data_IF_787323652485
#
_entry.id   IF_787323652485
#
_cell.length_a   1.000
_cell.length_b   1.000
_cell.length_c   1.000
_cell.angle_alpha   90.00
_cell.angle_beta   90.00
_cell.angle_gamma   90.00
#
_symmetry.space_group_name_H-M   'P 1'
#
loop_
_entity.id
_entity.type
_entity.pdbx_description
1 polymer ?
#
# COMPACT_ATOMS: atom_id res chain seq x y z
N UNK A 1 -48.97 14.49 -1.96
CA UNK A 1 -47.43 13.22 -1.49
C UNK A 1 -48.44 12.90 -0.41
N UNK A 2 -48.18 11.40 0.37
CA UNK A 2 -48.98 10.73 1.14
C UNK A 2 -47.68 11.40 2.74
N UNK A 3 -48.36 11.63 3.64
CA UNK A 3 -47.80 12.05 4.68
C UNK A 3 -46.74 11.43 4.73
N UNK A 4 -47.61 9.94 4.77
CA UNK A 4 -46.63 8.44 5.32
C UNK A 4 -45.81 7.76 4.65
N UNK A 5 -45.19 8.58 3.16
CA UNK A 5 -44.04 9.02 2.25
C UNK A 5 -43.19 9.36 2.61
N UNK A 6 -43.74 11.04 2.75
CA UNK A 6 -42.21 12.07 3.79
C UNK A 6 -42.10 11.70 5.05
N UNK A 7 -43.05 10.67 6.03
CA UNK A 7 -42.36 10.88 7.18
C UNK A 7 -41.48 9.17 6.56
N UNK A 8 -41.52 8.30 6.27
CA UNK A 8 -41.02 7.62 5.46
C UNK A 8 -39.52 7.59 5.30
N UNK A 9 -39.23 8.72 4.51
CA UNK A 9 -38.38 9.25 3.56
C UNK A 9 -37.27 10.12 4.87
N UNK A 10 -37.83 10.77 5.81
CA UNK A 10 -37.57 11.30 6.70
C UNK A 10 -36.23 10.69 7.85
N UNK A 11 -37.84 9.87 8.10
CA UNK A 11 -36.69 8.84 9.35
C UNK A 11 -35.83 7.87 8.59
N UNK A 12 -35.78 7.66 7.34
CA UNK A 12 -34.77 6.43 6.87
C UNK A 12 -33.42 7.44 7.10
N UNK A 13 -33.65 8.82 5.90
CA UNK A 13 -32.44 9.54 5.84
C UNK A 13 -32.11 9.73 7.54
N UNK A 14 -32.77 10.41 8.74
CA UNK A 14 -32.59 10.36 10.08
C UNK A 14 -31.46 9.39 10.86
N UNK A 15 -32.05 8.10 10.39
CA UNK A 15 -31.30 6.94 10.79
C UNK A 15 -29.65 7.10 9.50
N UNK A 16 -29.95 7.01 8.68
CA UNK A 16 -28.81 6.88 7.62
C UNK A 16 -27.80 7.92 8.32
N UNK A 17 -27.88 9.07 8.49
CA UNK A 17 -27.39 10.33 8.82
C UNK A 17 -26.68 9.83 10.37
N UNK A 18 -27.53 9.22 11.31
CA UNK A 18 -27.12 8.88 13.15
C UNK A 18 -25.90 7.72 12.86
N UNK A 19 -25.90 6.77 12.19
CA UNK A 19 -25.16 5.93 11.49
C UNK A 19 -23.88 6.28 11.04
N UNK A 20 -24.05 7.19 10.05
CA UNK A 20 -22.50 8.01 9.27
C UNK A 20 -21.86 8.78 10.78
N UNK A 21 -22.78 9.22 11.45
CA UNK A 21 -21.90 10.39 12.72
C UNK A 21 -21.60 9.60 13.44
N UNK A 22 -22.40 8.11 14.03
CA UNK A 22 -21.92 6.94 14.74
C UNK A 22 -20.01 6.67 14.19
N UNK A 23 -19.87 6.16 12.97
CA UNK A 23 -18.58 5.47 12.33
C UNK A 23 -18.05 6.78 12.21
N UNK A 24 -18.17 8.01 11.86
CA UNK A 24 -17.55 9.31 11.72
C UNK A 24 -16.40 9.37 13.13
N UNK A 25 -17.60 9.44 13.95
CA UNK A 25 -17.04 9.71 15.84
C UNK A 25 -16.04 8.14 15.78
N UNK A 26 -16.43 6.86 15.93
CA UNK A 26 -15.39 5.93 16.15
C UNK A 26 -14.21 6.18 15.35
N UNK A 27 -14.23 6.28 14.04
CA UNK A 27 -13.36 6.69 13.39
C UNK A 27 -12.35 7.63 14.01
N UNK A 28 -12.60 8.85 14.27
CA UNK A 28 -11.81 9.90 15.12
C UNK A 28 -11.52 9.64 15.91
N UNK A 29 -12.01 8.18 16.79
CA UNK A 29 -11.61 7.87 18.36
C UNK A 29 -10.72 6.77 18.34
N UNK A 30 -10.52 6.19 17.08
CA UNK A 30 -9.63 4.48 16.77
C UNK A 30 -8.66 5.07 15.96
N UNK A 31 -8.81 5.34 15.19
CA UNK A 31 -7.69 6.23 14.50
C UNK A 31 -7.14 6.86 14.80
N UNK A 32 -5.22 6.83 15.02
CA UNK A 32 -4.69 7.32 15.89
C UNK A 32 -4.17 8.29 14.52
N UNK A 33 -4.71 9.45 15.18
CA UNK A 33 -4.48 10.43 14.47
C UNK A 33 -2.99 11.50 14.85
N UNK A 34 -2.17 11.82 14.18
CA UNK A 34 -0.69 12.27 14.31
C UNK A 34 0.56 11.78 13.43
N UNK A 35 1.57 12.43 13.44
CA UNK A 35 2.61 11.68 12.81
C UNK A 35 3.48 10.76 13.57
N UNK A 36 3.98 9.78 13.10
CA UNK A 36 4.71 8.32 13.60
C UNK A 36 5.88 8.58 13.11
N UNK A 37 7.11 7.84 13.15
CA UNK A 37 8.62 7.43 12.95
C UNK A 37 8.46 6.18 12.88
N UNK A 38 9.02 6.26 11.48
CA UNK A 38 9.15 4.86 10.81
C UNK A 38 10.89 4.88 11.11
N UNK A 39 11.71 3.97 11.77
CA UNK A 39 12.94 3.62 11.87
C UNK A 39 13.40 2.58 11.02
N UNK A 40 14.04 2.69 10.06
CA UNK A 40 14.76 1.45 8.63
C UNK A 40 16.34 1.56 8.76
N UNK A 41 16.31 0.01 9.17
CA UNK A 41 17.80 -0.57 9.54
C UNK A 41 18.57 0.03 9.92
N UNK A 42 18.31 0.80 11.18
CA UNK A 42 18.40 1.48 12.27
C UNK A 42 19.63 2.91 12.02
N UNK A 43 19.25 3.09 10.26
CA UNK A 43 19.91 4.19 9.82
C UNK A 43 18.83 4.69 9.17
N UNK A 44 17.98 5.39 9.06
CA UNK A 44 17.10 6.14 8.50
C UNK A 44 15.61 6.22 9.00
N UNK A 45 15.41 7.91 9.72
CA UNK A 45 14.24 7.47 10.29
C UNK A 45 13.24 8.57 9.15
N UNK A 46 11.92 8.21 8.85
CA UNK A 46 11.29 8.83 7.98
C UNK A 46 10.04 8.83 9.11
N UNK A 47 9.65 10.29 9.11
CA UNK A 47 7.94 10.60 9.81
C UNK A 47 6.80 10.47 9.12
N UNK A 48 5.79 9.90 9.15
CA UNK A 48 4.68 9.75 7.88
C UNK A 48 3.64 9.99 9.04
N UNK A 49 2.15 10.15 8.02
CA UNK A 49 1.21 10.30 8.70
C UNK A 49 0.72 8.70 9.14
N UNK A 50 0.09 8.80 10.59
CA UNK A 50 -0.38 7.51 10.91
C UNK A 50 -1.35 7.25 9.98
N UNK A 51 -2.10 5.64 9.48
CA UNK A 51 -3.38 4.89 9.50
C UNK A 51 -2.99 4.71 7.77
N UNK A 52 -2.02 4.61 7.20
CA UNK A 52 -1.54 3.84 5.87
C UNK A 52 -1.38 2.54 5.87
N UNK A 53 -1.18 1.61 4.95
CA UNK A 53 -0.58 0.53 5.08
C UNK A 53 0.75 0.76 4.53
N UNK A 54 1.97 0.23 5.67
CA UNK A 54 2.87 0.29 5.50
C UNK A 54 4.20 0.21 4.09
N UNK A 55 3.47 -0.90 3.54
CA UNK A 55 4.09 -0.71 1.66
C UNK A 55 3.84 0.81 0.86
N UNK A 56 2.39 1.05 1.17
CA UNK A 56 2.22 2.28 0.13
C UNK A 56 2.96 3.80 1.26
N UNK A 57 3.25 3.65 2.14
CA UNK A 57 3.78 4.69 3.14
C UNK A 57 5.14 4.83 2.67
N UNK A 58 5.90 3.23 2.65
CA UNK A 58 7.39 3.45 2.46
C UNK A 58 7.60 3.90 0.73
N UNK A 59 6.40 3.72 0.15
CA UNK A 59 6.41 4.10 -1.64
C UNK A 59 6.51 5.66 -1.57
N UNK A 60 5.31 5.85 -0.67
CA UNK A 60 5.11 7.86 -1.05
C UNK A 60 6.69 8.57 -0.41
N UNK A 61 7.23 7.37 0.59
CA UNK A 61 8.52 8.05 0.64
C UNK A 61 10.23 7.53 0.29
N UNK A 62 9.65 6.67 -0.82
CA UNK A 62 10.13 7.19 -2.17
C UNK A 62 11.58 5.80 -1.85
N UNK A 63 10.85 4.46 -1.13
CA UNK A 63 11.27 3.49 -0.53
C UNK A 63 10.21 2.04 -1.20
N UNK A 64 10.66 1.23 -2.41
CA UNK A 64 10.05 0.74 -3.02
C UNK A 64 9.80 -0.61 -2.91
N UNK A 65 9.11 -1.29 -1.92
CA UNK A 65 9.09 -3.12 -1.62
C UNK A 65 9.05 -3.39 -2.89
N UNK A 66 8.90 -4.36 -2.57
CA UNK A 66 8.59 -5.21 -4.31
C UNK A 66 7.17 -5.85 -4.24
N UNK A 67 6.46 -5.85 -5.06
CA UNK A 67 4.92 -6.75 -4.51
C UNK A 67 3.70 -6.45 -6.12
N UNK A 68 4.27 -7.45 -6.90
CA UNK A 68 3.11 -7.82 -7.67
C UNK A 68 2.48 -7.79 -7.87
N UNK A 69 1.29 -8.40 -6.45
CA UNK A 69 0.17 -8.28 -7.12
C UNK A 69 -0.73 -6.90 -5.80
N UNK A 70 0.07 -5.95 -6.09
CA UNK A 70 -0.17 -4.56 -6.12
C UNK A 70 -0.70 -4.14 -4.50
N UNK A 71 -0.02 -4.91 -3.03
CA UNK A 71 -0.51 -4.81 -2.25
C UNK A 71 -1.72 -5.76 -1.49
N UNK A 72 -2.26 -6.89 -2.43
CA UNK A 72 -3.15 -7.45 -2.01
C UNK A 72 -3.10 -8.75 -1.25
N UNK A 73 -1.73 -8.46 -0.81
CA UNK A 73 -1.08 -10.04 0.65
C UNK A 73 -0.97 -10.96 -0.28
N UNK A 74 -1.18 -11.18 -1.71
CA UNK A 74 -1.23 -12.75 -2.03
C UNK A 74 0.34 -13.36 -2.93
N UNK A 75 1.09 -12.51 -3.02
CA UNK A 75 2.22 -12.75 -3.91
C UNK A 75 3.93 -12.59 -2.74
N UNK A 76 3.52 -12.35 -1.56
CA UNK A 76 4.50 -12.51 -0.70
C UNK A 76 6.05 -11.65 -0.66
N UNK A 77 5.48 -11.04 -1.79
CA UNK A 77 6.86 -10.40 -2.54
C UNK A 77 7.59 -8.99 -1.11
N UNK A 78 6.50 -8.32 -0.92
CA UNK A 78 6.48 -7.46 0.30
C UNK A 78 7.01 -8.01 1.16
N UNK A 79 7.60 -9.02 1.48
CA UNK A 79 8.16 -8.96 3.29
C UNK A 79 9.17 -8.00 3.60
N UNK A 80 8.77 -7.96 4.77
CA UNK A 80 10.28 -6.88 5.73
C UNK A 80 9.84 -7.52 7.34
N UNK A 81 11.02 -7.30 7.88
CA UNK A 81 11.12 -7.52 9.82
C UNK A 81 10.77 -6.22 9.72
N UNK A 82 9.46 -6.39 11.07
CA UNK A 82 8.83 -5.54 12.20
C UNK A 82 9.56 -5.45 13.40
N UNK A 83 10.60 -4.86 14.01
CA UNK A 83 11.00 -5.24 14.96
C UNK A 83 10.09 -4.52 16.34
N UNK A 84 9.80 -3.46 16.00
CA UNK A 84 8.35 -2.81 16.75
C UNK A 84 7.67 -2.01 15.98
N UNK A 85 6.34 -2.05 16.93
CA UNK A 85 4.73 -1.09 16.04
C UNK A 85 4.43 -1.91 15.43
N UNK A 86 4.28 -3.35 14.75
CA UNK A 86 3.66 -4.35 13.54
C UNK A 86 2.47 -4.56 14.27
N UNK A 87 1.83 -4.34 15.69
CA UNK A 87 0.74 -5.03 15.78
C UNK A 87 1.30 -6.78 16.05
N UNK A 88 0.16 -7.35 16.07
CA UNK A 88 -0.36 -8.88 15.91
C UNK A 88 -0.30 -9.36 14.60
N UNK A 89 -0.18 -10.54 13.39
CA UNK A 89 0.42 -10.84 12.47
C UNK A 89 -1.29 -11.37 12.38
N UNK A 90 -1.27 -10.76 10.78
CA UNK A 90 -3.07 -10.93 10.08
C UNK A 90 -3.02 -12.30 9.99
N UNK A 91 -4.59 -13.25 10.24
CA UNK A 91 -4.68 -14.12 9.45
C UNK A 91 -4.03 -14.73 7.86
N UNK A 92 -4.14 -12.95 6.97
CA UNK A 92 -4.38 -13.22 5.52
C UNK A 92 -2.47 -13.28 5.47
N UNK A 93 -2.10 -12.85 6.42
CA UNK A 93 -0.19 -13.28 6.43
C UNK A 93 0.17 -14.53 6.90
N UNK A 94 -0.49 -15.14 7.83
CA UNK A 94 -0.13 -16.32 8.09
C UNK A 94 0.47 -17.65 7.53
N UNK A 95 -0.34 -17.77 6.25
CA UNK A 95 -0.39 -18.98 4.90
C UNK A 95 0.88 -18.83 4.34
N UNK A 96 1.98 -17.40 4.70
CA UNK A 96 3.04 -16.77 3.96
C UNK A 96 4.16 -16.96 4.36
N UNK A 97 4.48 -17.41 5.79
CA UNK A 97 5.30 -17.12 6.82
C UNK A 97 5.42 -18.73 7.77
N UNK A 98 6.36 -19.06 8.18
CA UNK A 98 6.68 -20.25 8.70
C UNK A 98 6.26 -19.78 10.24
N UNK A 99 5.86 -20.64 12.27
CA UNK A 99 6.69 -20.39 12.90
C UNK A 99 7.32 -19.49 13.22
N UNK A 100 8.77 -19.93 12.85
CA UNK A 100 10.31 -19.48 13.02
C UNK A 100 10.35 -17.88 12.27
N UNK A 101 9.46 -17.98 11.28
CA UNK A 101 9.78 -16.28 10.32
C UNK A 101 8.66 -15.18 11.33
N UNK A 102 7.16 -15.78 11.58
CA UNK A 102 6.67 -15.31 12.73
C UNK A 102 7.26 -14.94 14.16
N UNK A 103 8.11 -15.55 14.52
CA UNK A 103 9.20 -15.06 15.89
C UNK A 103 9.92 -13.95 15.59
N UNK A 104 10.56 -14.34 13.85
CA UNK A 104 11.67 -13.54 13.77
C UNK A 104 11.17 -12.10 13.33
N UNK A 105 9.49 -11.69 13.44
CA UNK A 105 9.18 -10.35 13.07
C UNK A 105 8.83 -10.29 11.62
N UNK A 106 8.51 -11.70 10.84
CA UNK A 106 8.70 -11.48 9.72
C UNK A 106 7.18 -10.71 9.17
N UNK A 107 6.77 -10.02 8.63
CA UNK A 107 5.68 -9.37 8.06
C UNK A 107 5.36 -8.91 6.72
N UNK A 108 3.99 -8.80 5.96
CA UNK A 108 4.18 -8.31 4.81
C UNK A 108 3.65 -6.98 5.27
N UNK A 109 4.36 -6.03 4.48
CA UNK A 109 4.34 -4.58 4.43
C UNK A 109 3.08 -3.80 4.33
N UNK A 110 2.54 -4.94 2.70
CA UNK A 110 1.17 -3.97 2.53
C UNK A 110 -0.25 -4.72 3.19
N UNK A 111 0.05 -5.66 4.55
CA UNK A 111 -0.97 -5.66 5.53
C UNK A 111 -0.23 -5.78 6.69
N UNK A 112 0.87 -5.03 7.21
CA UNK A 112 1.19 -3.94 8.06
C UNK A 112 0.16 -2.60 7.98
N UNK A 113 -0.11 -2.13 9.37
CA UNK A 113 -0.91 -0.77 9.17
C UNK A 113 0.28 0.15 10.12
N UNK A 114 0.32 1.25 9.90
CA UNK A 114 0.99 2.32 10.69
C UNK A 114 0.19 2.88 11.83
N UNK A 115 0.25 2.93 12.54
CA UNK A 115 -0.83 3.18 13.88
C UNK A 115 0.65 3.88 14.59
N UNK A 116 1.45 3.16 14.99
CA UNK A 116 2.29 4.22 16.29
C UNK A 116 3.91 4.06 15.47
N UNK A 117 5.04 4.80 16.47
CA UNK A 117 6.51 4.35 16.02
C UNK A 117 6.94 2.78 15.58
N UNK A 118 6.63 2.75 14.19
CA UNK A 118 7.89 1.34 13.88
C UNK A 118 9.30 1.44 14.19
N UNK A 119 9.70 0.20 14.26
CA UNK A 119 11.02 0.08 13.84
C UNK A 119 11.32 -1.37 12.64
N UNK A 120 11.94 -0.90 11.35
CA UNK A 120 11.64 -1.98 10.28
C UNK A 120 12.89 -2.31 9.97
N UNK A 121 13.28 -3.43 9.36
CA UNK A 121 14.38 -4.21 8.52
C UNK A 121 14.06 -4.59 7.60
N UNK A 122 14.48 -4.11 5.86
CA UNK A 122 13.94 -4.17 4.68
C UNK A 122 15.46 -4.35 4.41
N UNK A 123 15.41 -6.09 3.01
CA UNK A 123 16.15 -5.66 2.41
C UNK A 123 17.05 -4.60 1.84
N UNK A 124 18.44 -4.97 1.58
CA UNK A 124 19.75 -3.51 0.81
C UNK A 124 19.24 -3.51 -0.59
N UNK A 125 18.63 -3.91 -1.09
CA UNK A 125 18.35 -4.15 -2.75
C UNK A 125 17.11 -3.25 -2.64
N UNK A 126 16.40 -2.68 -1.90
CA UNK A 126 15.15 -1.41 -1.91
C UNK A 126 15.80 -0.47 -2.22
N UNK A 127 16.82 0.08 -1.43
CA UNK A 127 17.37 0.97 -1.10
C UNK A 127 18.32 1.48 -3.03
N UNK A 128 18.51 0.57 -4.11
CA UNK A 128 18.43 0.63 -5.26
C UNK A 128 17.63 1.21 -6.36
N UNK A 129 16.20 0.55 -6.21
CA UNK A 129 15.09 0.90 -6.79
C UNK A 129 15.40 1.95 -7.21
N UNK A 130 15.41 2.77 -8.20
CA UNK A 130 15.13 3.66 -9.01
C UNK A 130 13.40 4.24 -9.92
N UNK A 131 12.76 4.70 -9.26
CA UNK A 131 11.46 4.80 -9.93
C UNK A 131 11.65 6.12 -11.36
N UNK A 132 11.29 5.89 -12.62
CA UNK A 132 11.07 6.51 -13.86
C UNK A 132 9.70 7.26 -14.21
N UNK A 133 9.48 8.32 -14.36
CA UNK A 133 8.73 9.08 -15.36
C UNK A 133 8.53 8.23 -16.61
N UNK A 134 8.13 7.58 -17.21
CA UNK A 134 8.18 7.05 -18.57
C UNK A 134 7.34 7.89 -19.45
N UNK A 135 7.30 8.40 -20.75
CA UNK A 135 6.25 8.44 -21.79
C UNK A 135 5.88 6.70 -22.68
N UNK A 136 4.89 6.50 -22.93
CA UNK A 136 4.38 5.51 -23.58
C UNK A 136 4.20 5.77 -25.03
N UNK A 137 5.34 5.33 -25.76
CA UNK A 137 5.67 5.60 -27.28
C UNK A 137 4.47 4.66 -27.91
N UNK A 138 3.78 3.51 -27.75
CA UNK A 138 3.00 2.42 -28.28
C UNK A 138 2.43 1.60 -27.66
N UNK A 139 1.35 1.17 -27.93
CA UNK A 139 0.91 -0.08 -26.84
C UNK A 139 -0.08 -0.87 -27.70
N UNK A 140 0.51 -1.58 -28.50
CA UNK A 140 -0.41 -2.54 -30.33
C UNK A 140 -0.64 -3.78 -29.00
N UNK A 141 -1.91 -4.26 -29.74
CA UNK A 141 -2.40 -5.34 -29.93
C UNK A 141 -1.35 -6.53 -30.53
N UNK A 142 -0.77 -7.29 -29.61
CA UNK A 142 0.25 -8.40 -30.98
C UNK A 142 -0.57 -9.74 -30.95
N UNK A 143 -1.47 -9.76 -29.73
CA UNK A 143 -2.30 -11.38 -29.82
C UNK A 143 -3.54 -10.93 -29.00
N UNK A 144 -4.58 -12.10 -29.77
CA UNK A 144 -5.51 -11.80 -27.84
C UNK A 144 -5.12 -11.82 -26.90
N UNK A 145 -5.49 -10.41 -26.34
CA UNK A 145 -5.58 -10.16 -24.77
C UNK A 145 -4.06 -9.99 -24.43
N UNK A 146 -2.77 -9.83 -25.66
CA UNK A 146 -1.28 -9.17 -24.96
C UNK A 146 -1.23 -8.47 -25.76
N UNK A 147 -0.41 -7.19 -25.22
CA UNK A 147 0.07 -5.78 -25.38
C UNK A 147 1.46 -6.03 -26.20
N UNK A 148 1.80 -5.00 -26.62
CA UNK A 148 3.52 -4.59 -26.52
C UNK A 148 3.56 -3.20 -26.34
N UNK A 149 3.94 -3.25 -24.64
CA UNK A 149 3.99 -1.79 -23.69
C UNK A 149 5.22 -0.93 -24.26
N UNK A 150 5.47 -0.60 -25.17
CA UNK A 150 6.86 0.52 -25.72
C UNK A 150 6.89 1.71 -24.86
N UNK A 151 7.92 1.98 -23.64
CA UNK A 151 8.15 2.79 -22.51
C UNK A 151 9.39 3.62 -23.31
N UNK A 152 9.76 4.86 -23.35
CA UNK A 152 10.68 5.90 -23.34
C UNK A 152 11.14 6.36 -21.79
N UNK A 153 12.31 6.03 -21.50
CA UNK A 153 13.06 6.84 -20.69
C UNK A 153 13.45 8.25 -20.51
N UNK A 154 13.31 8.57 -19.38
CA UNK A 154 13.94 10.44 -19.39
C UNK A 154 15.56 10.00 -19.95
N UNK A 155 15.32 11.43 -20.84
CA UNK A 155 16.89 11.39 -21.47
C UNK A 155 18.27 11.17 -20.31
N UNK A 156 19.31 9.96 -20.88
CA UNK A 156 20.43 10.08 -20.34
C UNK A 156 19.87 9.12 -18.87
N UNK A 157 18.97 8.16 -19.12
CA UNK A 157 18.40 7.00 -17.92
C UNK A 157 18.76 6.13 -18.70
N UNK A 158 19.50 4.99 -17.76
CA UNK A 158 19.56 3.36 -18.61
C UNK A 158 19.20 2.34 -17.40
N UNK A 159 18.24 1.50 -17.64
CA UNK A 159 17.53 0.30 -16.57
C UNK A 159 18.62 -0.98 -17.10
N UNK A 160 19.87 -0.92 -15.89
CA UNK A 160 20.74 -1.94 -16.21
C UNK A 160 19.56 -3.77 -15.36
N UNK A 161 19.48 -4.18 -16.81
CA UNK A 161 18.69 -4.96 -17.21
C UNK A 161 19.38 -6.51 -16.24
N UNK A 162 18.70 -7.39 -15.71
CA UNK A 162 19.47 -8.77 -14.66
C UNK A 162 18.21 -10.00 -15.21
N UNK A 163 18.50 -11.07 -16.08
CA UNK A 163 17.67 -11.92 -16.10
C UNK A 163 17.03 -12.05 -14.65
N UNK A 164 15.67 -12.41 -15.15
CA UNK A 164 14.26 -12.53 -14.18
C UNK A 164 14.07 -11.05 -13.31
N UNK A 165 14.73 -9.97 -13.50
CA UNK A 165 14.50 -8.54 -13.00
C UNK A 165 12.65 -8.24 -13.60
N UNK A 166 11.83 -7.78 -13.19
CA UNK A 166 10.67 -7.14 -13.46
C UNK A 166 10.62 -5.44 -13.16
N UNK A 167 9.48 -4.98 -13.69
CA UNK A 167 9.37 -3.29 -13.52
C UNK A 167 7.68 -3.51 -13.09
N UNK A 168 7.80 -2.67 -11.69
CA UNK A 168 6.45 -2.13 -11.02
C UNK A 168 6.13 -1.32 -12.13
N UNK A 169 5.07 -1.29 -12.80
CA UNK A 169 4.25 -0.15 -13.18
C UNK A 169 3.14 0.35 -12.29
N UNK A 170 3.36 2.00 -12.23
CA UNK A 170 2.74 2.61 -11.40
C UNK A 170 1.36 3.29 -12.78
N UNK A 171 0.58 3.66 -12.70
CA UNK A 171 -0.40 4.15 -14.22
C UNK A 171 -0.93 5.39 -12.67
N UNK A 172 -1.30 6.66 -13.20
CA UNK A 172 -2.40 7.53 -12.27
C UNK A 172 -3.62 6.79 -12.83
N UNK A 173 -4.09 7.09 -11.59
CA UNK A 173 -5.96 6.48 -11.57
C UNK A 173 -6.52 7.94 -11.81
N UNK A 174 -6.69 6.91 -13.77
CA UNK A 174 -7.62 7.41 -14.71
C UNK A 174 -9.03 7.48 -13.98
N UNK A 175 -9.66 8.70 -13.22
CA UNK A 175 -10.62 8.50 -12.69
C UNK A 175 -11.69 8.53 -14.49
N UNK A 176 -12.44 8.06 -14.66
CA UNK A 176 -13.51 7.66 -15.87
C UNK A 176 -14.36 8.22 -15.18
N UNK A 177 -14.76 9.19 -15.86
CA UNK A 177 -16.25 10.20 -15.88
C UNK A 177 -17.15 9.58 -17.10
#
# INVERSE_FOLDING_TARGET
>A
MDMTIVFGVVMFTAIVLALVAVILVARSSLVSAGDVNIEINGEKTITVPAGGKLLQTLSESGLFLPSACGGGGTCAQCKCIINEGGGSMLPTEESHFTKRDAAEGWRLSCQAAVKQDMKIEVPEEVFGVKQWECTVESNPNVATFIKELTLRLPEGENVDFRAGGYVQLECPCLLYT
#
